data_IF_539500902249
#
_entry.id   IF_539500902249
#
_cell.length_a   1.000
_cell.length_b   1.000
_cell.length_c   1.000
_cell.angle_alpha   90.00
_cell.angle_beta   90.00
_cell.angle_gamma   90.00
#
_symmetry.space_group_name_H-M   'P 1'
#
loop_
_entity.id
_entity.type
_entity.pdbx_description
1 polymer ?
#
# COMPACT_ATOMS: atom_id res chain seq x y z
N UNK A 1 63.74 56.71 26.07
CA UNK A 1 64.13 55.54 25.45
C UNK A 1 62.64 54.27 25.79
N UNK A 2 61.51 54.49 25.37
CA UNK A 2 60.67 54.08 25.15
C UNK A 2 60.63 52.84 24.22
N UNK A 3 60.30 51.59 24.61
CA UNK A 3 60.23 50.19 23.55
C UNK A 3 58.69 50.04 23.52
N UNK A 4 58.24 49.76 22.70
CA UNK A 4 56.31 49.73 22.12
C UNK A 4 56.64 47.86 22.23
N UNK A 5 56.27 47.05 22.82
CA UNK A 5 56.28 45.96 22.61
C UNK A 5 54.88 45.49 21.45
N UNK A 6 54.84 45.13 20.68
CA UNK A 6 53.58 44.78 20.00
C UNK A 6 53.64 43.14 20.23
N UNK A 7 52.49 43.28 20.39
CA UNK A 7 51.60 41.88 20.77
C UNK A 7 51.02 41.75 19.61
N UNK A 8 51.19 40.08 18.78
CA UNK A 8 50.43 39.46 17.90
C UNK A 8 49.32 38.87 18.35
N UNK A 9 47.93 39.08 18.54
CA UNK A 9 47.25 38.26 18.70
C UNK A 9 46.82 37.45 17.61
N UNK A 10 46.79 36.08 17.71
CA UNK A 10 47.16 34.92 16.74
C UNK A 10 45.42 34.23 17.13
N UNK A 11 44.74 34.54 16.21
CA UNK A 11 43.20 34.10 16.32
C UNK A 11 42.89 32.74 16.00
N UNK A 12 42.87 31.67 16.69
CA UNK A 12 42.92 30.29 16.22
C UNK A 12 41.52 30.11 15.96
N UNK A 13 40.94 29.81 14.73
CA UNK A 13 39.28 29.63 14.14
C UNK A 13 39.79 28.00 14.05
N UNK A 14 38.76 27.45 15.25
CA UNK A 14 38.33 26.18 14.99
C UNK A 14 36.96 26.02 14.45
N UNK A 15 37.79 25.32 13.33
CA UNK A 15 36.42 24.85 12.30
C UNK A 15 36.36 23.50 12.43
N UNK A 16 34.86 23.59 13.69
CA UNK A 16 34.05 21.96 14.18
C UNK A 16 33.56 21.68 12.68
N UNK A 17 33.91 20.62 12.56
CA UNK A 17 33.21 19.99 10.43
C UNK A 17 31.72 19.83 11.59
N UNK A 18 31.19 20.04 10.66
CA UNK A 18 29.38 19.65 10.77
C UNK A 18 29.57 18.50 10.06
N UNK A 19 29.66 17.36 10.85
CA UNK A 19 29.14 15.81 10.45
C UNK A 19 27.77 16.28 10.04
N UNK A 20 27.15 16.11 9.34
CA UNK A 20 26.49 16.25 8.20
C UNK A 20 26.18 14.31 8.70
N UNK A 21 24.92 14.45 9.44
CA UNK A 21 24.39 12.90 9.75
C UNK A 21 23.69 12.43 8.58
N UNK A 22 24.10 11.98 7.55
CA UNK A 22 23.13 10.75 6.74
C UNK A 22 22.25 10.28 7.28
N UNK A 23 20.84 10.68 6.76
CA UNK A 23 19.64 9.84 7.08
C UNK A 23 19.83 8.59 6.87
N UNK A 24 19.25 7.10 7.84
CA UNK A 24 19.72 5.98 7.78
C UNK A 24 19.00 5.24 6.65
N UNK A 25 18.89 4.61 5.94
CA UNK A 25 18.17 3.80 5.21
C UNK A 25 16.32 3.56 5.48
N UNK A 26 16.53 3.09 6.77
CA UNK A 26 14.92 3.48 8.03
C UNK A 26 14.69 4.22 7.72
N UNK A 27 15.25 5.42 8.35
CA UNK A 27 14.73 6.80 8.18
C UNK A 27 14.15 7.34 7.01
N UNK A 28 15.14 7.20 5.68
CA UNK A 28 14.27 7.46 4.09
C UNK A 28 13.23 6.45 4.07
N UNK A 29 13.07 5.30 4.38
CA UNK A 29 12.07 4.61 3.56
C UNK A 29 11.13 4.75 4.69
N UNK A 30 10.47 5.08 6.06
CA UNK A 30 9.79 5.58 6.79
C UNK A 30 9.43 7.03 6.50
N UNK A 31 10.32 8.26 5.76
CA UNK A 31 10.13 9.36 5.53
C UNK A 31 9.37 9.09 4.29
N UNK A 32 9.40 8.27 2.83
CA UNK A 32 9.01 8.03 2.30
C UNK A 32 7.26 7.54 2.17
N UNK A 33 7.14 6.95 3.35
CA UNK A 33 5.72 6.55 3.33
C UNK A 33 5.05 7.57 4.01
N UNK A 34 5.74 8.53 5.44
CA UNK A 34 5.06 9.45 5.82
C UNK A 34 4.61 9.77 4.82
N UNK A 35 4.98 10.67 3.69
CA UNK A 35 5.08 11.55 2.98
C UNK A 35 4.34 11.14 1.82
N UNK A 36 4.39 9.91 1.24
CA UNK A 36 3.08 9.26 0.63
C UNK A 36 1.58 9.27 1.46
N UNK A 37 1.50 9.22 2.62
CA UNK A 37 0.30 8.74 3.68
C UNK A 37 -0.13 10.26 3.77
N UNK A 38 0.89 11.25 4.39
CA UNK A 38 0.35 12.82 3.99
C UNK A 38 -0.63 13.39 3.09
N UNK A 39 0.12 12.93 1.62
CA UNK A 39 -0.37 13.19 0.17
C UNK A 39 -1.81 12.80 0.13
N UNK A 40 -2.17 11.39 0.82
CA UNK A 40 -3.27 10.99 0.37
C UNK A 40 -4.27 10.95 1.89
N UNK A 41 -4.21 12.08 2.70
CA UNK A 41 -5.02 12.15 3.66
C UNK A 41 -5.61 13.18 3.16
N UNK A 42 -7.59 13.39 3.90
CA UNK A 42 -8.43 14.36 3.92
C UNK A 42 -9.33 14.23 2.48
N UNK A 43 -9.10 12.90 2.06
CA UNK A 43 -10.01 12.85 0.86
C UNK A 43 -11.63 12.80 1.42
N UNK A 44 -11.92 12.39 2.73
CA UNK A 44 -13.01 12.33 3.30
C UNK A 44 -13.88 10.46 2.84
N UNK A 45 -14.40 10.65 2.06
CA UNK A 45 -15.18 9.58 1.64
C UNK A 45 -14.98 9.10 -0.29
N UNK A 46 -15.17 8.04 -0.20
CA UNK A 46 -15.18 7.71 -1.66
C UNK A 46 -16.04 6.88 -2.53
N UNK A 47 -16.51 6.89 -3.33
CA UNK A 47 -17.67 5.68 -4.40
C UNK A 47 -16.73 5.39 -5.46
N UNK A 48 -16.82 3.92 -5.81
CA UNK A 48 -16.35 3.47 -7.17
C UNK A 48 -16.74 2.31 -7.55
N UNK A 49 -17.11 1.76 -9.15
CA UNK A 49 -17.45 0.66 -10.01
C UNK A 49 -16.29 -0.10 -10.06
N UNK A 50 -15.92 -1.29 -9.95
CA UNK A 50 -14.77 -1.75 -10.00
C UNK A 50 -15.50 -3.39 -11.02
N UNK A 51 -14.43 -4.10 -11.39
CA UNK A 51 -14.36 -4.74 -12.52
C UNK A 51 -13.77 -5.19 -12.23
N UNK A 52 -13.65 -6.94 -11.76
CA UNK A 52 -12.59 -8.00 -11.13
C UNK A 52 -12.36 -8.80 -12.71
N UNK A 53 -11.47 -9.42 -12.90
CA UNK A 53 -11.29 -10.17 -13.74
C UNK A 53 -10.29 -10.92 -13.00
N UNK A 54 -10.43 -12.59 -12.62
CA UNK A 54 -10.09 -13.44 -12.22
C UNK A 54 -9.53 -14.43 -13.27
N UNK A 55 -8.17 -14.75 -13.45
CA UNK A 55 -7.72 -15.88 -14.71
C UNK A 55 -6.85 -16.76 -13.81
N UNK A 56 -7.72 -18.43 -14.01
CA UNK A 56 -6.59 -19.31 -13.53
C UNK A 56 -5.48 -19.88 -14.46
N UNK A 57 -4.38 -20.61 -14.13
CA UNK A 57 -3.87 -21.14 -14.28
C UNK A 57 -3.35 -21.65 -16.14
N UNK A 58 -4.73 -22.13 -16.62
CA UNK A 58 -5.18 -22.31 -17.79
C UNK A 58 -5.48 -21.05 -18.76
N UNK A 59 -6.10 -20.00 -17.97
CA UNK A 59 -6.10 -18.56 -19.01
C UNK A 59 -7.68 -18.33 -18.80
N UNK A 60 -8.43 -19.44 -17.91
CA UNK A 60 -9.77 -19.39 -18.09
C UNK A 60 -10.09 -18.29 -17.30
N UNK A 61 -11.38 -17.44 -17.71
CA UNK A 61 -11.62 -16.13 -16.76
C UNK A 61 -13.00 -16.22 -16.44
N UNK A 62 -13.38 -15.73 -15.36
CA UNK A 62 -14.32 -14.84 -14.30
C UNK A 62 -14.64 -13.88 -13.95
N UNK A 63 -15.53 -13.25 -14.29
CA UNK A 63 -15.77 -11.71 -14.00
C UNK A 63 -16.33 -11.02 -13.10
N UNK A 64 -16.27 -10.11 -11.85
CA UNK A 64 -17.39 -9.75 -11.51
C UNK A 64 -17.40 -8.15 -11.37
N UNK A 65 -18.16 -7.79 -10.85
CA UNK A 65 -18.80 -5.86 -11.01
C UNK A 65 -18.84 -6.07 -9.36
N UNK A 66 -18.74 -5.00 -9.02
CA UNK A 66 -18.49 -4.36 -7.38
C UNK A 66 -18.79 -2.81 -7.40
N UNK A 67 -19.47 -2.50 -6.17
CA UNK A 67 -19.87 -1.48 -6.02
C UNK A 67 -18.67 -1.08 -4.89
N UNK A 68 -18.07 -0.10 -4.66
CA UNK A 68 -17.27 0.39 -3.34
C UNK A 68 -17.36 1.23 -2.75
N UNK A 69 -17.16 1.09 -1.63
CA UNK A 69 -17.14 2.58 -0.81
C UNK A 69 -16.64 3.00 -0.14
N UNK A 70 -15.91 3.60 1.05
CA UNK A 70 -14.58 3.90 1.09
C UNK A 70 -14.66 5.09 2.36
N UNK A 71 -14.61 5.13 3.94
CA UNK A 71 -15.09 6.36 4.84
C UNK A 71 -13.41 6.06 4.68
N UNK A 72 -12.85 7.31 5.29
CA UNK A 72 -11.57 7.75 5.47
C UNK A 72 -11.85 7.96 7.16
N UNK A 73 -10.27 7.96 7.76
CA UNK A 73 -10.98 8.08 9.44
C UNK A 73 -9.86 8.71 10.06
N UNK A 74 -9.67 9.87 10.22
CA UNK A 74 -8.67 10.73 10.84
C UNK A 74 -7.98 9.59 11.59
N UNK A 75 -6.85 9.82 11.76
CA UNK A 75 -5.89 9.18 12.67
C UNK A 75 -6.06 7.37 13.56
N UNK A 76 -6.69 6.95 12.62
CA UNK A 76 -6.79 5.54 12.67
C UNK A 76 -6.78 5.00 10.84
N UNK A 77 -6.91 3.53 11.02
CA UNK A 77 -7.33 2.96 9.60
C UNK A 77 -8.96 3.37 8.51
N UNK A 78 -9.29 3.26 7.69
CA UNK A 78 -10.52 3.35 7.00
C UNK A 78 -11.45 2.35 7.39
N UNK A 79 -12.63 2.62 6.87
CA UNK A 79 -13.75 1.96 6.60
C UNK A 79 -14.11 1.43 5.34
N UNK A 80 -14.15 0.44 4.83
CA UNK A 80 -14.73 0.38 3.29
C UNK A 80 -15.60 -1.29 3.44
N UNK A 81 -16.42 -0.51 2.08
CA UNK A 81 -17.72 -1.41 2.08
C UNK A 81 -17.83 -1.61 0.29
N UNK A 82 -17.53 -3.58 0.15
CA UNK A 82 -17.43 -4.03 -1.19
C UNK A 82 -18.43 -4.65 -1.48
N UNK A 83 -19.93 -4.18 -2.34
CA UNK A 83 -21.02 -4.85 -2.72
C UNK A 83 -20.48 -5.43 -3.99
N UNK A 84 -20.74 -7.19 -4.45
CA UNK A 84 -20.84 -7.94 -5.60
C UNK A 84 -22.16 -7.66 -6.35
N UNK A 85 -22.68 -7.17 -7.56
CA UNK A 85 -23.56 -7.05 -8.02
C UNK A 85 -23.63 -8.13 -9.86
N UNK A 86 -22.29 -8.56 -9.58
CA UNK A 86 -22.51 -9.82 -10.96
C UNK A 86 -21.52 -11.02 -10.32
N UNK A 87 -21.45 -12.16 -10.99
CA UNK A 87 -22.26 -12.91 -11.32
C UNK A 87 -23.68 -13.46 -10.23
N UNK A 88 -24.73 -14.57 -10.88
CA UNK A 88 -25.51 -13.81 -9.83
C UNK A 88 -25.29 -15.45 -8.60
N UNK A 89 -24.36 -16.01 -8.75
CA UNK A 89 -24.14 -16.95 -7.45
C UNK A 89 -23.17 -15.79 -6.31
N UNK A 90 -22.71 -14.71 -6.58
CA UNK A 90 -22.04 -14.07 -5.43
C UNK A 90 -22.88 -12.26 -5.71
N UNK A 91 -23.53 -12.14 -5.95
CA UNK A 91 -24.69 -11.10 -6.02
C UNK A 91 -25.43 -10.98 -4.75
N UNK A 92 -25.10 -9.82 -4.27
CA UNK A 92 -25.49 -9.18 -2.69
C UNK A 92 -24.65 -9.69 -1.80
N UNK A 93 -22.99 -10.54 -2.09
CA UNK A 93 -21.94 -10.61 -1.25
C UNK A 93 -21.65 -9.48 -0.89
N UNK A 94 -21.68 -9.02 0.66
CA UNK A 94 -20.96 -8.03 0.70
C UNK A 94 -19.61 -8.23 1.80
N UNK A 95 -18.40 -7.21 1.20
CA UNK A 95 -17.29 -7.50 2.35
C UNK A 95 -17.44 -6.19 2.64
N UNK A 96 -16.85 -6.06 4.46
CA UNK A 96 -16.91 -4.80 5.18
C UNK A 96 -15.46 -4.81 5.87
N UNK A 97 -14.69 -4.09 5.84
CA UNK A 97 -13.33 -3.72 6.84
C UNK A 97 -13.69 -2.42 7.50
N UNK A 98 -13.24 -2.25 8.77
CA UNK A 98 -12.54 -1.13 9.99
C UNK A 98 -11.33 -1.87 9.83
N UNK A 99 -10.30 -1.05 9.22
CA UNK A 99 -8.81 -1.45 9.31
C UNK A 99 -8.32 -0.40 10.62
N UNK A 100 -7.33 -0.61 11.55
CA UNK A 100 -7.02 0.23 12.06
C UNK A 100 -5.53 0.14 12.11
N UNK A 101 -4.73 1.13 12.79
CA UNK A 101 -3.76 1.59 12.60
C UNK A 101 -2.94 0.37 13.35
N UNK A 102 -3.29 0.57 15.05
CA UNK A 102 -2.59 0.00 15.89
C UNK A 102 -2.98 -1.26 16.54
N UNK A 103 -3.96 -1.66 15.98
CA UNK A 103 -4.65 -3.05 16.58
C UNK A 103 -5.12 -3.54 15.28
N UNK A 104 -6.18 -4.76 15.58
CA UNK A 104 -6.40 -5.64 14.70
C UNK A 104 -7.32 -5.33 13.71
N UNK A 105 -7.40 -5.41 12.34
CA UNK A 105 -8.28 -4.96 11.54
C UNK A 105 -9.74 -5.54 12.18
N UNK A 106 -10.84 -5.17 11.23
CA UNK A 106 -12.05 -6.08 11.66
C UNK A 106 -12.78 -6.16 10.57
N UNK A 107 -12.87 -7.49 10.11
CA UNK A 107 -13.57 -7.72 9.00
C UNK A 107 -14.63 -9.07 8.38
N UNK A 108 -15.80 -8.43 7.95
CA UNK A 108 -16.78 -9.02 7.77
C UNK A 108 -17.65 -9.73 6.50
N UNK A 109 -17.41 -10.90 6.11
CA UNK A 109 -18.18 -11.35 4.76
C UNK A 109 -19.92 -11.77 4.77
N UNK A 110 -20.69 -11.13 4.41
CA UNK A 110 -22.18 -11.63 4.63
C UNK A 110 -21.85 -12.34 3.00
N UNK A 111 -22.67 -13.45 3.36
CA UNK A 111 -23.22 -14.14 2.12
C UNK A 111 -24.79 -14.77 2.36
N UNK A 112 -24.85 -14.21 1.17
CA UNK A 112 -26.79 -13.53 0.79
C UNK A 112 -27.30 -15.52 0.58
N UNK A 113 -26.37 -16.08 0.02
CA UNK A 113 -26.99 -17.46 -0.31
C UNK A 113 -27.43 -18.40 1.26
N UNK A 114 -26.39 -17.78 2.29
CA UNK A 114 -26.28 -18.60 3.46
C UNK A 114 -26.93 -17.57 4.52
N UNK A 115 -27.73 -16.09 4.08
CA UNK A 115 -28.16 -15.61 5.24
C UNK A 115 -27.19 -15.30 6.07
N UNK A 116 -26.02 -15.48 6.34
CA UNK A 116 -24.76 -15.12 7.09
C UNK A 116 -23.75 -14.01 7.23
N UNK A 117 -24.07 -13.47 8.10
CA UNK A 117 -22.69 -12.94 8.37
C UNK A 117 -21.13 -13.86 8.98
N UNK A 118 -20.34 -13.75 7.92
CA UNK A 118 -19.10 -14.16 8.77
C UNK A 118 -17.77 -13.11 9.01
N UNK A 119 -17.49 -13.39 10.25
CA UNK A 119 -16.11 -12.45 10.81
C UNK A 119 -15.48 -13.06 10.42
N UNK A 120 -14.54 -12.11 9.38
CA UNK A 120 -12.82 -13.17 8.95
C UNK A 120 -11.78 -12.75 10.74
N UNK A 121 -11.05 -13.84 11.03
CA UNK A 121 -10.40 -13.78 12.11
C UNK A 121 -9.16 -13.31 11.15
N UNK A 122 -8.32 -12.56 12.43
CA UNK A 122 -6.73 -12.03 11.90
C UNK A 122 -5.81 -12.92 11.58
N UNK A 123 -6.35 -14.24 11.72
CA UNK A 123 -5.76 -15.57 11.57
C UNK A 123 -5.81 -16.27 9.48
N UNK A 124 -6.74 -15.57 9.46
CA UNK A 124 -7.50 -15.98 8.23
C UNK A 124 -7.15 -14.80 6.61
N UNK A 125 -6.33 -13.45 7.22
CA UNK A 125 -6.42 -12.46 6.37
C UNK A 125 -5.24 -12.55 5.52
N UNK A 126 -4.67 -13.74 5.65
CA UNK A 126 -3.90 -14.27 4.55
C UNK A 126 -4.35 -14.77 3.14
N UNK A 127 -5.69 -15.47 3.51
CA UNK A 127 -6.23 -16.14 2.48
C UNK A 127 -7.03 -15.41 1.21
N UNK A 128 -6.96 -16.18 0.13
CA UNK A 128 -7.60 -15.15 -0.76
C UNK A 128 -9.28 -14.78 -0.64
N UNK A 129 -9.22 -13.24 -1.28
CA UNK A 129 -10.41 -12.86 -0.91
C UNK A 129 -11.17 -13.30 -2.41
N UNK A 130 -12.19 -14.03 -2.05
CA UNK A 130 -13.59 -14.53 -3.01
C UNK A 130 -12.99 -15.24 -4.01
N UNK A 131 -11.78 -15.62 -3.55
CA UNK A 131 -10.94 -16.88 -4.90
C UNK A 131 -10.03 -15.61 -5.67
N UNK A 132 -10.24 -14.66 -5.68
CA UNK A 132 -9.18 -13.33 -6.11
C UNK A 132 -7.18 -13.93 -6.19
N UNK A 133 -6.43 -13.43 -6.48
CA UNK A 133 -5.11 -12.77 -5.85
C UNK A 133 -4.69 -12.03 -5.02
N UNK A 134 -6.14 -11.21 -5.16
CA UNK A 134 -5.92 -10.22 -3.66
C UNK A 134 -5.65 -11.74 -2.00
N UNK A 135 -5.52 -11.39 -1.71
CA UNK A 135 -5.74 -11.32 0.53
C UNK A 135 -6.31 -10.63 0.75
N UNK A 136 -7.18 -11.18 1.89
CA UNK A 136 -8.20 -10.44 2.97
C UNK A 136 -6.93 -8.55 3.35
N UNK A 137 -5.91 -8.85 3.77
CA UNK A 137 -5.31 -8.07 3.61
C UNK A 137 -4.35 -7.27 2.62
N UNK A 138 -4.60 -7.43 1.80
CA UNK A 138 -4.37 -6.52 0.94
C UNK A 138 -5.33 -5.30 0.55
N UNK A 139 -6.61 -5.74 1.37
CA UNK A 139 -7.97 -4.75 0.61
C UNK A 139 -8.21 -3.66 1.99
N UNK A 140 -7.43 -3.83 2.72
CA UNK A 140 -6.75 -3.24 4.04
C UNK A 140 -5.88 -1.79 3.36
N UNK A 141 -6.42 -0.83 4.56
CA UNK A 141 -5.78 0.49 4.49
C UNK A 141 -4.26 0.09 4.88
N UNK A 142 -3.29 0.87 4.08
CA UNK A 142 -1.75 0.42 4.48
C UNK A 142 -1.33 1.18 5.35
N UNK A 143 -1.98 1.46 6.91
CA UNK A 143 -1.16 2.60 7.54
C UNK A 143 0.52 2.45 7.40
N UNK A 144 0.72 3.51 8.04
CA UNK A 144 2.58 3.44 7.80
C UNK A 144 2.62 2.89 9.88
N UNK A 145 1.87 2.85 10.47
CA UNK A 145 2.40 2.01 11.57
C UNK A 145 2.31 0.55 11.26
N UNK A 146 1.83 -0.09 10.26
CA UNK A 146 1.54 -1.27 10.85
C UNK A 146 3.02 -2.35 9.88
N UNK A 147 4.23 -1.35 9.18
CA UNK A 147 5.62 -1.71 9.07
C UNK A 147 6.63 -0.88 9.65
N UNK A 148 7.27 -2.08 9.09
CA UNK A 148 9.02 -1.50 9.53
C UNK A 148 9.48 -1.03 7.91
N UNK A 149 10.37 -0.13 7.60
CA UNK A 149 10.79 0.76 6.23
C UNK A 149 12.06 0.60 6.02
N UNK A 150 12.51 0.10 5.15
CA UNK A 150 14.05 0.34 4.64
C UNK A 150 14.07 0.82 3.32
N UNK A 151 14.45 1.74 2.71
CA UNK A 151 15.04 2.51 1.47
C UNK A 151 15.81 1.38 0.69
N UNK A 152 16.00 0.97 -0.68
CA UNK A 152 16.74 0.47 -1.02
C UNK A 152 17.60 0.77 -1.90
N UNK A 153 17.02 1.79 -3.14
CA UNK A 153 17.25 2.75 -4.32
C UNK A 153 16.21 3.76 -4.66
N UNK A 154 17.14 3.98 -5.62
CA UNK A 154 16.06 4.76 -6.90
C UNK A 154 16.07 4.12 -7.99
N UNK A 155 14.98 3.89 -8.80
CA UNK A 155 15.11 2.65 -9.83
C UNK A 155 14.06 3.23 -10.73
N UNK A 156 14.10 3.57 -12.31
CA UNK A 156 13.43 4.17 -13.02
C UNK A 156 12.66 2.56 -13.78
N UNK A 157 11.22 2.60 -13.52
CA UNK A 157 10.54 1.64 -14.40
C UNK A 157 9.50 2.03 -15.06
N UNK A 158 9.11 1.34 -16.06
CA UNK A 158 7.66 2.10 -16.81
C UNK A 158 7.40 3.78 -16.90
N UNK A 159 8.62 4.54 -17.61
CA UNK A 159 8.71 6.02 -17.32
C UNK A 159 9.17 6.63 -15.99
N UNK A 160 9.12 5.72 -15.09
CA UNK A 160 8.62 6.94 -13.63
C UNK A 160 9.78 6.61 -13.07
N UNK A 161 10.25 7.68 -12.30
CA UNK A 161 11.08 7.83 -11.60
C UNK A 161 10.48 7.04 -10.22
N UNK A 162 11.69 6.35 -9.18
CA UNK A 162 10.52 5.63 -8.45
C UNK A 162 11.26 5.47 -7.03
N UNK A 163 11.38 5.40 -5.73
CA UNK A 163 11.86 4.93 -4.72
C UNK A 163 11.65 3.86 -4.97
N UNK A 164 12.51 2.76 -4.16
CA UNK A 164 12.69 1.44 -4.43
C UNK A 164 12.23 1.04 -2.38
N UNK A 165 11.66 0.94 -1.69
CA UNK A 165 10.81 0.37 -0.50
C UNK A 165 11.04 -0.68 0.26
N UNK A 166 11.74 -1.23 0.39
CA UNK A 166 11.07 -2.80 1.59
C UNK A 166 10.42 -2.39 2.65
N UNK A 167 9.42 -3.45 2.71
CA UNK A 167 8.68 -2.99 3.93
C UNK A 167 8.01 -4.49 4.35
N UNK A 168 8.47 -4.55 6.15
CA UNK A 168 8.06 -5.55 7.10
C UNK A 168 6.41 -5.42 7.86
N UNK A 169 5.97 -6.58 7.58
CA UNK A 169 4.65 -6.18 8.68
C UNK A 169 5.20 -6.34 10.09
N UNK A 170 4.46 -5.39 10.78
CA UNK A 170 4.72 -5.14 12.06
C UNK A 170 3.34 -5.74 13.02
N UNK A 171 2.45 -6.80 12.25
CA UNK A 171 1.44 -6.95 12.91
C UNK A 171 1.55 -8.82 12.29
N UNK A 172 0.55 -9.32 13.31
CA UNK A 172 0.93 -10.72 13.52
C UNK A 172 -0.33 -11.74 12.51
N UNK A 173 0.44 -12.27 12.18
CA UNK A 173 0.00 -13.35 10.95
C UNK A 173 -0.77 -12.91 9.75
N UNK A 174 0.17 -12.28 9.07
CA UNK A 174 0.41 -11.91 7.71
C UNK A 174 0.66 -12.92 6.75
N UNK A 175 0.63 -12.83 5.73
CA UNK A 175 0.99 -13.81 4.71
C UNK A 175 2.48 -13.58 4.13
N UNK A 176 2.76 -12.41 4.36
CA UNK A 176 4.39 -11.96 4.32
C UNK A 176 4.88 -11.92 4.90
N UNK A 177 6.52 -12.34 4.37
CA UNK A 177 7.56 -11.53 5.35
C UNK A 177 8.02 -10.36 5.42
N UNK A 178 8.02 -9.94 4.00
CA UNK A 178 8.38 -8.70 3.39
C UNK A 178 7.64 -8.15 2.07
N UNK A 179 7.44 -6.84 1.79
CA UNK A 179 6.88 -6.33 0.67
C UNK A 179 7.95 -5.56 -0.31
N UNK A 180 8.43 -5.64 -1.39
CA UNK A 180 8.99 -4.55 -1.98
C UNK A 180 8.45 -3.17 -3.24
N UNK A 181 8.00 -2.04 -2.92
CA UNK A 181 7.43 -1.13 -3.37
C UNK A 181 8.17 -0.29 -4.05
N UNK A 182 8.09 0.18 -5.54
CA UNK A 182 8.42 1.00 -6.03
C UNK A 182 7.24 2.19 -6.07
N UNK A 183 7.73 3.44 -5.48
CA UNK A 183 6.59 4.33 -5.25
C UNK A 183 7.39 5.73 -5.82
N UNK A 184 6.23 5.83 -7.18
CA UNK A 184 6.46 7.23 -7.95
C UNK A 184 7.17 8.03 -7.37
N UNK A 185 8.34 8.92 -8.00
CA UNK A 185 9.09 10.07 -6.97
C UNK A 185 7.62 11.36 -6.68
N UNK A 186 6.92 11.79 -7.93
CA UNK A 186 6.39 12.81 -8.13
C UNK A 186 4.50 12.37 -7.72
N UNK A 187 4.10 11.43 -8.05
CA UNK A 187 2.75 11.10 -7.49
C UNK A 187 3.56 10.46 -5.83
N UNK A 188 3.88 9.40 -5.35
CA UNK A 188 4.17 9.40 -4.19
C UNK A 188 3.13 8.10 -3.58
N UNK A 189 2.92 7.48 -5.11
CA UNK A 189 1.59 6.01 -5.33
C UNK A 189 2.51 4.95 -5.76
N UNK A 190 2.49 3.39 -5.24
CA UNK A 190 2.55 2.40 -5.90
C UNK A 190 2.61 2.24 -7.33
N UNK A 191 3.71 2.15 -7.98
CA UNK A 191 3.85 1.63 -9.43
C UNK A 191 3.73 -0.20 -9.35
N UNK A 192 4.49 -0.41 -8.38
CA UNK A 192 4.68 -1.64 -8.37
C UNK A 192 4.72 -2.21 -7.30
N UNK A 193 4.23 -3.42 -6.44
CA UNK A 193 4.90 -4.23 -5.34
C UNK A 193 4.98 -5.55 -5.82
N UNK A 194 6.29 -5.98 -4.73
CA UNK A 194 6.85 -7.79 -4.87
C UNK A 194 5.92 -7.93 -3.45
N UNK A 195 5.48 -9.11 -3.40
CA UNK A 195 5.09 -9.56 -2.11
C UNK A 195 5.74 -10.81 -1.92
N UNK A 196 6.86 -11.31 -0.69
CA UNK A 196 7.41 -12.14 -0.82
C UNK A 196 6.52 -13.48 0.19
N UNK A 197 6.63 -14.34 0.55
CA UNK A 197 5.57 -15.26 0.89
C UNK A 197 6.37 -15.70 2.45
N UNK A 198 5.97 -16.48 3.76
CA UNK A 198 6.51 -17.21 5.10
C UNK A 198 7.75 -17.10 4.52
N UNK A 199 8.13 -18.30 3.49
CA UNK A 199 9.83 -18.85 2.94
C UNK A 199 10.73 -17.76 2.54
N UNK A 200 9.88 -16.64 2.46
CA UNK A 200 10.68 -15.30 1.70
C UNK A 200 11.02 -15.60 0.27
N UNK A 201 10.18 -16.56 -0.54
CA UNK A 201 9.93 -16.80 -1.76
C UNK A 201 9.12 -15.62 -2.19
N UNK A 202 9.14 -14.95 -3.62
CA UNK A 202 8.32 -14.02 -4.68
C UNK A 202 6.95 -15.27 -4.55
N UNK A 203 5.90 -13.98 -4.39
CA UNK A 203 4.55 -15.13 -4.39
C UNK A 203 3.77 -14.37 -5.36
N UNK A 204 3.85 -13.04 -5.24
CA UNK A 204 3.03 -12.36 -6.41
C UNK A 204 3.40 -10.96 -7.03
N UNK A 205 3.26 -10.25 -7.75
CA UNK A 205 3.37 -8.96 -8.25
C UNK A 205 2.29 -8.48 -8.32
N UNK A 206 2.08 -6.81 -8.14
CA UNK A 206 1.03 -6.06 -8.01
C UNK A 206 1.64 -4.90 -9.05
N UNK A 207 1.12 -4.25 -10.45
CA UNK A 207 1.21 -3.62 -10.96
C UNK A 207 0.04 -2.26 -10.71
N UNK A 208 0.41 -1.37 -10.76
CA UNK A 208 -0.93 -0.28 -10.89
C UNK A 208 -0.49 0.92 -11.52
N UNK A 209 -1.54 1.06 -12.91
CA UNK A 209 -1.27 2.07 -13.59
C UNK A 209 -2.65 2.78 -13.78
N UNK A 210 -2.64 3.96 -15.02
CA UNK A 210 -3.73 4.33 -15.43
C UNK A 210 -4.27 5.93 -14.53
N UNK A 211 -3.40 6.00 -13.64
CA UNK A 211 -3.50 7.17 -12.08
C UNK A 211 -4.30 8.35 -13.14
N UNK A 212 -5.23 8.44 -11.99
CA UNK A 212 -5.80 9.83 -12.48
C UNK A 212 -6.17 10.79 -10.79
N UNK A 213 -5.88 12.11 -11.21
CA UNK A 213 -5.97 12.92 -9.80
C UNK A 213 -7.45 13.90 -9.86
N UNK A 214 -7.98 13.17 -8.61
CA UNK A 214 -9.44 13.89 -8.02
C UNK A 214 -8.77 14.80 -7.35
N UNK A 215 -10.16 15.50 -6.87
CA UNK A 215 -10.30 17.02 -6.07
C UNK A 215 -8.68 18.10 -6.47
N UNK A 216 -7.99 17.97 -7.39
CA UNK A 216 -6.58 18.30 -7.96
C UNK A 216 -5.38 17.83 -6.44
N UNK A 217 -6.09 16.68 -5.91
CA UNK A 217 -4.49 16.52 -5.08
C UNK A 217 -4.49 14.90 -5.01
N UNK A 218 -5.46 13.86 -5.05
CA UNK A 218 -5.56 12.73 -5.00
C UNK A 218 -5.27 11.74 -6.26
N UNK A 219 -4.55 10.68 -6.12
CA UNK A 219 -4.49 9.51 -6.98
C UNK A 219 -4.58 8.32 -6.44
N UNK A 220 -5.78 8.46 -7.63
CA UNK A 220 -6.17 6.87 -7.86
C UNK A 220 -5.73 5.91 -8.97
N UNK A 221 -5.55 4.65 -9.26
CA UNK A 221 -5.34 3.95 -10.32
C UNK A 221 -6.73 3.39 -11.02
N UNK A 222 -6.63 3.67 -12.33
CA UNK A 222 -7.60 3.01 -13.00
C UNK A 222 -7.43 1.56 -13.35
N UNK A 223 -6.20 1.08 -12.83
CA UNK A 223 -5.71 -0.37 -13.30
C UNK A 223 -4.76 -1.03 -11.99
N UNK A 224 -4.92 -2.30 -11.78
CA UNK A 224 -4.18 -2.75 -10.93
C UNK A 224 -4.34 -4.04 -11.32
N UNK A 225 -3.07 -5.08 -11.45
CA UNK A 225 -3.01 -6.42 -11.72
C UNK A 225 -2.17 -6.93 -11.01
N UNK A 226 -2.59 -8.20 -10.61
CA UNK A 226 -1.98 -9.07 -9.38
C UNK A 226 -1.44 -10.23 -10.03
N UNK A 227 -0.43 -10.91 -10.06
CA UNK A 227 0.00 -12.21 -10.78
C UNK A 227 0.63 -12.90 -10.03
N UNK A 228 0.20 -13.86 -9.68
CA UNK A 228 1.08 -15.06 -8.54
C UNK A 228 2.01 -15.93 -9.34
N UNK A 229 3.28 -15.61 -9.34
CA UNK A 229 4.59 -16.51 -9.47
C UNK A 229 4.09 -18.10 -9.24
N UNK A 230 3.38 -18.50 -7.98
CA UNK A 230 3.54 -19.52 -7.80
C UNK A 230 2.64 -20.71 -7.96
N UNK A 231 1.42 -19.46 -8.27
CA UNK A 231 0.10 -20.83 -8.63
C UNK A 231 -0.24 -20.18 -10.51
N UNK A 232 0.38 -19.61 -11.03
CA UNK A 232 0.13 -19.27 -12.23
C UNK A 232 -1.25 -18.58 -12.90
N UNK A 233 -2.02 -18.00 -11.69
CA UNK A 233 -3.14 -17.28 -11.40
C UNK A 233 -2.99 -15.79 -11.93
N UNK A 234 -3.45 -15.08 -12.10
CA UNK A 234 -4.11 -13.65 -12.12
C UNK A 234 -4.89 -12.76 -11.31
N UNK A 235 -5.24 -11.60 -11.02
CA UNK A 235 -6.46 -11.03 -10.84
C UNK A 235 -6.10 -9.58 -11.56
N UNK A 236 -6.77 -9.28 -12.35
CA UNK A 236 -7.24 -7.26 -12.44
C UNK A 236 -8.35 -6.60 -12.08
N UNK A 237 -7.80 -5.57 -11.82
CA UNK A 237 -9.02 -5.00 -11.45
C UNK A 237 -8.98 -3.47 -12.12
N UNK A 238 -10.24 -3.10 -13.11
CA UNK A 238 -10.60 -1.99 -13.59
C UNK A 238 -11.69 -1.30 -12.44
N UNK A 239 -11.00 -0.05 -12.22
CA UNK A 239 -11.87 1.16 -11.07
C UNK A 239 -12.50 2.39 -12.60
N UNK A 240 -13.69 2.43 -12.01
CA UNK A 240 -14.37 3.53 -12.78
C UNK A 240 -15.17 4.18 -11.74
N UNK A 241 -15.83 5.19 -12.24
CA UNK A 241 -16.70 6.57 -11.52
C UNK A 241 -16.39 6.56 -10.27
N UNK A 242 -14.73 7.00 -9.87
CA UNK A 242 -14.72 7.64 -8.50
C UNK A 242 -15.40 8.97 -8.15
N UNK A 243 -16.28 8.88 -7.42
CA UNK A 243 -16.44 10.66 -6.79
C UNK A 243 -16.24 10.20 -5.21
#
# INVERSE_FOLDING_TARGET
MSKLLNGLLLSVTLFAPLASWAQSAEEKGLAIAQEADRRDTGWGDETADLKMILRNRHGEESTREIRTRTLEVDGDGDKSLSIFDTPADVKGTAFLSYTHALKADEQWLFLPALKRVKRISSNNKSGPFMGSEFAYEDLTSQEVQKYSYKYLRDEAIDGHDTFVVERHPAYEHSGYTRLVTWVDQQMYRPIKVEFYDRKGELLKTLTSSDYKQYLGKYWRPGVMKMVNHQTHKSTDLFWTHYA
#
